data_IF_048251173987
#
_entry.id   IF_048251173987
#
_cell.length_a   1.000
_cell.length_b   1.000
_cell.length_c   1.000
_cell.angle_alpha   90.00
_cell.angle_beta   90.00
_cell.angle_gamma   90.00
#
_symmetry.space_group_name_H-M   'P 1'
#
loop_
_entity.id
_entity.type
_entity.pdbx_description
1 polymer ?
#
# COMPACT_ATOMS: atom_id res chain seq x y z
N UNK A 1 13.00 -1.71 -17.49
CA UNK A 1 11.59 -1.17 -17.15
C UNK A 1 10.76 -3.08 -17.29
N UNK A 2 10.25 -2.84 -15.98
CA UNK A 2 10.03 -4.26 -15.73
C UNK A 2 8.03 -4.53 -16.31
N UNK A 3 8.30 -5.26 -17.25
CA UNK A 3 6.88 -5.88 -17.90
C UNK A 3 6.07 -6.68 -17.02
N UNK A 4 4.79 -5.92 -16.88
CA UNK A 4 3.67 -6.21 -15.93
C UNK A 4 2.27 -6.69 -17.06
N UNK A 5 2.24 -8.07 -16.66
CA UNK A 5 1.29 -9.15 -17.15
C UNK A 5 0.13 -8.69 -16.58
N UNK A 6 -1.28 -7.74 -17.63
CA UNK A 6 -2.38 -7.84 -17.43
C UNK A 6 -3.27 -9.45 -17.26
N UNK A 7 -4.62 -9.81 -16.47
CA UNK A 7 -5.51 -10.27 -16.84
C UNK A 7 -6.89 -9.89 -16.97
N UNK A 8 -7.00 -10.17 -18.34
CA UNK A 8 -8.07 -9.28 -18.60
C UNK A 8 -9.36 -9.83 -18.46
N UNK A 9 -9.75 -10.59 -18.00
CA UNK A 9 -10.81 -11.85 -17.78
C UNK A 9 -11.40 -11.37 -16.13
N UNK A 10 -10.04 -10.90 -15.09
CA UNK A 10 -10.69 -11.01 -13.68
C UNK A 10 -10.06 -9.49 -13.13
N UNK A 11 -9.29 -8.78 -14.13
CA UNK A 11 -8.56 -7.17 -14.03
C UNK A 11 -8.06 -6.89 -13.18
N UNK A 12 -6.96 -8.24 -12.64
CA UNK A 12 -5.93 -8.58 -11.79
C UNK A 12 -5.02 -8.19 -12.33
N UNK A 13 -3.49 -7.48 -12.12
CA UNK A 13 -2.27 -7.30 -11.62
C UNK A 13 -1.50 -8.41 -11.75
N UNK A 14 -0.92 -8.98 -12.34
CA UNK A 14 -0.26 -10.74 -11.90
C UNK A 14 0.82 -10.05 -12.16
N UNK A 15 1.69 -9.40 -10.84
CA UNK A 15 2.56 -9.40 -10.08
C UNK A 15 2.49 -8.85 -8.82
N UNK A 16 2.87 -10.48 -8.15
CA UNK A 16 2.16 -10.46 -6.54
C UNK A 16 3.77 -10.29 -5.58
N UNK A 17 4.48 -10.21 -6.40
CA UNK A 17 5.74 -10.69 -5.38
C UNK A 17 6.49 -9.12 -4.81
N UNK A 18 6.16 -7.58 -4.84
CA UNK A 18 6.84 -6.16 -4.29
C UNK A 18 6.33 -5.50 -3.77
N UNK A 19 5.07 -5.60 -3.38
CA UNK A 19 4.35 -5.10 -2.42
C UNK A 19 4.34 -5.58 -1.25
N UNK A 20 3.82 -4.86 0.19
CA UNK A 20 3.39 -5.07 1.49
C UNK A 20 2.13 -4.35 1.69
N UNK A 21 1.23 -4.56 2.67
CA UNK A 21 -0.13 -4.25 2.77
C UNK A 21 0.25 -3.30 4.45
N UNK A 22 0.35 -1.65 4.26
CA UNK A 22 0.18 -1.32 4.98
C UNK A 22 -1.34 -0.91 5.53
N UNK A 23 -1.56 -1.87 6.90
CA UNK A 23 -2.70 -1.68 7.85
C UNK A 23 -3.26 -0.72 8.07
N UNK A 24 -4.40 -0.66 8.33
CA UNK A 24 -5.11 0.65 8.95
C UNK A 24 -4.97 1.00 10.94
N UNK A 25 -5.02 2.15 10.18
CA UNK A 25 -4.18 2.56 11.72
C UNK A 25 -5.20 2.69 13.31
N UNK A 26 -6.66 2.31 12.37
CA UNK A 26 -8.05 2.24 13.29
C UNK A 26 -8.08 0.63 13.80
N UNK A 27 -7.92 -0.13 12.59
CA UNK A 27 -8.23 -1.50 13.10
C UNK A 27 -7.90 -2.68 12.44
N UNK A 28 -6.33 -2.17 11.86
CA UNK A 28 -5.22 -3.60 11.70
C UNK A 28 -5.92 -4.53 9.85
N UNK A 29 -6.41 -3.87 9.76
CA UNK A 29 -7.85 -3.98 8.77
C UNK A 29 -6.27 -3.68 6.95
N UNK A 30 -5.85 -4.44 6.09
CA UNK A 30 -5.62 -4.12 4.80
C UNK A 30 -5.82 -2.39 4.62
N UNK A 31 -5.22 -1.58 4.27
CA UNK A 31 -5.60 -0.51 3.69
C UNK A 31 -4.69 0.22 2.41
N UNK A 32 -3.60 0.19 2.54
CA UNK A 32 -2.99 0.10 1.00
C UNK A 32 -2.23 -0.62 1.01
N UNK A 33 -1.41 -0.57 -0.64
CA UNK A 33 -0.43 -1.60 -1.25
C UNK A 33 0.47 -0.78 -1.22
N UNK A 34 2.03 -0.75 -1.13
CA UNK A 34 2.71 0.01 -0.76
C UNK A 34 4.19 -0.71 -0.92
N UNK A 35 5.30 -0.46 -2.17
CA UNK A 35 6.27 -0.81 -2.15
C UNK A 35 7.63 -0.44 -1.38
N UNK A 36 8.47 -0.75 -0.99
CA UNK A 36 9.39 -0.32 0.15
C UNK A 36 10.10 1.08 -0.04
N UNK A 37 10.67 1.75 -1.38
CA UNK A 37 10.10 3.13 -1.83
C UNK A 37 9.22 3.84 -1.46
N UNK A 38 8.01 3.61 -1.48
CA UNK A 38 6.66 4.55 -1.42
C UNK A 38 6.87 5.49 0.02
N UNK A 39 6.55 6.54 -0.64
CA UNK A 39 6.49 7.60 0.40
C UNK A 39 5.20 8.25 -0.01
N UNK A 40 4.29 8.14 1.30
CA UNK A 40 2.78 8.86 1.44
C UNK A 40 3.14 10.22 2.00
N UNK A 41 2.54 11.36 1.71
CA UNK A 41 2.48 12.48 3.05
C UNK A 41 0.96 12.50 2.82
N UNK A 42 0.42 13.20 4.17
CA UNK A 42 -0.97 14.04 4.27
C UNK A 42 -2.18 13.52 3.54
N UNK A 43 -2.02 11.86 3.37
CA UNK A 43 -2.84 11.15 2.01
C UNK A 43 -4.29 10.79 2.97
N UNK A 44 -5.73 11.23 2.78
CA UNK A 44 -6.85 10.81 3.11
C UNK A 44 -7.28 9.89 3.18
N UNK A 45 -7.29 9.02 3.76
CA UNK A 45 -7.93 7.42 3.19
C UNK A 45 -8.98 7.24 4.25
N UNK A 46 -9.91 6.63 3.39
CA UNK A 46 -11.31 5.70 4.18
C UNK A 46 -11.08 4.52 4.42
N UNK A 47 -11.16 4.02 5.37
CA UNK A 47 -10.81 1.98 5.52
C UNK A 47 -12.08 1.54 4.89
N UNK A 48 -12.20 0.27 3.80
CA UNK A 48 -13.25 0.04 3.59
C UNK A 48 -13.71 -1.13 4.56
N UNK A 49 -13.00 -1.48 5.73
CA UNK A 49 -13.35 -2.68 6.80
C UNK A 49 -13.91 -1.81 7.73
N UNK A 50 -13.47 -0.61 8.44
CA UNK A 50 -14.48 -0.04 9.62
C UNK A 50 -14.49 1.34 9.57
N UNK A 51 -14.65 1.58 8.04
CA UNK A 51 -15.40 2.93 8.06
C UNK A 51 -14.95 4.31 8.07
N UNK A 52 -14.16 4.14 8.98
CA UNK A 52 -13.29 5.47 9.62
C UNK A 52 -11.69 5.95 8.68
N UNK A 53 -11.99 7.31 8.40
CA UNK A 53 -10.83 8.02 7.75
C UNK A 53 -9.97 8.40 8.94
N UNK A 54 -8.56 8.14 8.25
CA UNK A 54 -7.35 8.64 9.14
C UNK A 54 -6.81 9.32 8.01
N UNK A 55 -5.89 10.46 7.83
CA UNK A 55 -4.35 11.12 7.02
C UNK A 55 -3.26 9.68 7.52
N UNK A 56 -2.95 9.35 6.65
CA UNK A 56 -1.73 8.35 6.23
C UNK A 56 0.10 9.54 5.99
N UNK A 57 0.94 9.08 6.12
CA UNK A 57 2.01 9.18 5.88
C UNK A 57 3.14 8.12 6.31
N UNK A 58 3.74 7.85 5.09
CA UNK A 58 4.55 6.64 5.13
C UNK A 58 5.71 7.32 4.32
N UNK A 59 7.05 6.55 5.36
CA UNK A 59 8.01 7.34 4.78
C UNK A 59 8.44 6.00 4.39
N UNK A 60 9.62 6.33 2.89
CA UNK A 60 10.53 5.12 2.51
C UNK A 60 11.61 4.80 3.60
N UNK A 61 11.78 3.16 3.94
CA UNK A 61 12.78 2.58 4.97
C UNK A 61 14.23 3.25 4.44
N UNK A 62 14.70 5.01 4.78
CA UNK A 62 15.83 4.62 4.11
C UNK A 62 16.65 3.68 5.00
N UNK A 63 18.02 2.97 4.86
CA UNK A 63 18.72 2.02 5.69
C UNK A 63 19.09 2.96 6.51
N UNK A 64 19.02 3.37 7.28
CA UNK A 64 19.39 4.27 9.35
C UNK A 64 19.98 2.53 9.54
N UNK A 65 21.83 2.62 8.82
CA UNK A 65 22.84 1.61 9.54
C UNK A 65 23.04 2.18 11.35
N UNK A 66 22.46 1.94 11.98
CA UNK A 66 23.05 2.05 13.19
C UNK A 66 23.57 0.84 13.91
#
# INVERSE_FOLDING_TARGET
MQKISYNTTRGDILNPSKFIWYPCPKCGSHLLAINKDTEVKNLPCKCKHCKRESLITIEPISQVLN
#
